data_IF_451650111052
#
_entry.id   IF_451650111052
#
_cell.length_a   1.000
_cell.length_b   1.000
_cell.length_c   1.000
_cell.angle_alpha   90.00
_cell.angle_beta   90.00
_cell.angle_gamma   90.00
#
_symmetry.space_group_name_H-M   'P 1'
#
loop_
_entity.id
_entity.type
_entity.pdbx_description
1 polymer ?
#
# COMPACT_ATOMS: atom_id res chain seq x y z
N UNK A 1 -17.33 9.41 -14.69
CA UNK A 1 -15.71 9.89 -14.52
C UNK A 1 -15.24 10.89 -16.17
N UNK A 2 -15.00 11.95 -15.84
CA UNK A 2 -14.44 12.79 -16.54
C UNK A 2 -12.90 12.70 -16.45
N UNK A 3 -12.63 13.25 -17.94
CA UNK A 3 -11.04 13.84 -17.93
C UNK A 3 -11.18 14.89 -17.61
N UNK A 4 -9.96 15.18 -16.96
CA UNK A 4 -9.31 16.71 -16.54
C UNK A 4 -8.30 17.14 -18.07
N UNK A 5 -8.21 18.51 -17.61
CA UNK A 5 -6.71 19.21 -18.79
C UNK A 5 -5.94 19.07 -17.43
N UNK A 6 -4.45 18.36 -18.19
CA UNK A 6 -3.45 18.00 -17.41
C UNK A 6 -3.13 19.35 -16.54
N UNK A 7 -3.33 20.58 -17.12
CA UNK A 7 -2.53 21.68 -16.31
C UNK A 7 -3.58 21.89 -14.96
N UNK A 8 -4.89 22.08 -15.01
CA UNK A 8 -5.87 21.90 -13.85
C UNK A 8 -5.69 20.39 -13.26
N UNK A 9 -5.08 19.09 -13.18
CA UNK A 9 -4.87 17.99 -12.76
C UNK A 9 -4.03 18.44 -11.77
N UNK A 10 -2.91 18.92 -11.52
CA UNK A 10 -2.18 19.27 -10.62
C UNK A 10 -2.44 20.27 -9.10
N UNK A 11 -3.79 20.67 -9.53
CA UNK A 11 -4.43 21.48 -8.52
C UNK A 11 -5.54 20.33 -7.68
N UNK A 12 -6.11 19.60 -8.48
CA UNK A 12 -7.31 18.36 -8.29
C UNK A 12 -6.89 17.69 -7.45
N UNK A 13 -5.78 16.74 -8.20
CA UNK A 13 -5.46 15.75 -7.51
C UNK A 13 -4.82 15.41 -6.33
N UNK A 14 -3.65 16.92 -5.91
CA UNK A 14 -3.07 17.00 -4.25
C UNK A 14 -4.56 17.30 -3.28
N UNK A 15 -5.82 17.90 -3.71
CA UNK A 15 -7.14 17.88 -3.04
C UNK A 15 -7.58 16.24 -2.48
N UNK A 16 -7.89 15.55 -3.88
CA UNK A 16 -8.60 14.51 -3.57
C UNK A 16 -7.95 13.69 -2.81
N UNK A 17 -6.43 13.85 -2.99
CA UNK A 17 -5.58 12.45 -2.18
C UNK A 17 -5.75 13.17 -1.14
N UNK A 18 -5.75 14.19 -0.16
CA UNK A 18 -5.69 14.49 0.88
C UNK A 18 -6.84 14.54 1.51
N UNK A 19 -8.26 14.59 1.08
CA UNK A 19 -8.92 14.46 1.17
C UNK A 19 -9.78 13.27 1.69
N UNK A 20 -9.36 12.01 0.77
CA UNK A 20 -9.86 10.79 1.04
C UNK A 20 -8.74 9.34 0.91
N UNK A 21 -7.64 10.12 1.43
CA UNK A 21 -6.31 9.35 1.72
C UNK A 21 -7.06 7.95 2.47
N UNK A 22 -6.65 6.74 2.74
CA UNK A 22 -7.64 5.95 3.13
C UNK A 22 -6.88 5.17 4.35
N UNK A 23 -7.30 5.30 5.94
CA UNK A 23 -6.39 4.40 7.05
C UNK A 23 -6.02 3.27 6.80
N UNK A 24 -5.14 2.66 5.41
CA UNK A 24 -4.72 1.83 4.96
C UNK A 24 -2.95 1.97 5.66
N UNK A 25 -3.09 0.38 6.33
CA UNK A 25 -1.38 0.20 6.78
C UNK A 25 -0.86 0.91 5.90
N UNK A 26 0.49 1.78 6.10
CA UNK A 26 1.69 1.94 5.09
C UNK A 26 1.14 2.94 4.32
N UNK A 27 -0.43 3.44 4.08
CA UNK A 27 -0.45 4.92 3.33
C UNK A 27 0.15 5.84 3.92
N UNK A 28 1.24 6.48 3.34
CA UNK A 28 1.64 8.19 3.20
C UNK A 28 0.94 9.30 2.43
N UNK A 29 1.70 10.57 3.58
CA UNK A 29 0.92 11.53 2.60
C UNK A 29 2.13 11.62 1.13
N UNK A 30 1.45 12.45 0.57
CA UNK A 30 2.36 13.00 -0.48
C UNK A 30 2.18 14.51 -0.78
N UNK A 31 3.71 14.78 -0.03
CA UNK A 31 4.01 16.10 0.23
C UNK A 31 3.92 17.39 -0.96
N UNK A 32 3.65 18.75 -1.10
CA UNK A 32 4.06 19.45 -2.21
C UNK A 32 5.26 19.03 -3.17
N UNK A 33 6.07 18.83 -2.72
CA UNK A 33 7.42 18.52 -3.62
C UNK A 33 7.36 17.28 -4.42
N UNK A 34 6.61 16.53 -3.85
CA UNK A 34 6.66 14.99 -4.04
C UNK A 34 5.63 15.45 -5.44
N UNK A 35 4.33 16.02 -5.34
CA UNK A 35 3.36 16.48 -6.81
C UNK A 35 4.16 17.47 -7.83
N UNK A 36 5.61 18.17 -7.09
CA UNK A 36 5.70 19.17 -8.11
C UNK A 36 7.21 17.65 -8.81
N UNK A 37 7.70 16.97 -8.54
CA UNK A 37 8.54 16.10 -8.79
C UNK A 37 7.85 15.30 -9.56
N UNK A 38 6.04 14.58 -9.43
CA UNK A 38 5.29 14.20 -10.27
C UNK A 38 5.14 14.69 -12.00
N UNK A 39 5.16 15.79 -11.38
CA UNK A 39 4.48 17.28 -12.49
C UNK A 39 5.59 17.43 -13.80
N UNK A 40 7.07 17.61 -13.40
CA UNK A 40 8.06 17.81 -14.14
C UNK A 40 8.57 16.98 -14.86
N UNK A 41 8.40 15.58 -14.01
CA UNK A 41 8.28 14.43 -14.72
C UNK A 41 7.45 13.72 -15.90
N UNK A 42 5.96 14.51 -15.92
CA UNK A 42 4.68 14.28 -16.44
C UNK A 42 5.34 14.99 -17.80
N UNK A 43 5.54 16.61 -17.33
CA UNK A 43 6.15 17.65 -18.65
C UNK A 43 6.97 17.03 -19.08
N UNK A 44 7.98 16.30 -18.60
CA UNK A 44 9.28 15.98 -19.51
C UNK A 44 9.16 14.51 -20.64
N UNK A 45 7.96 13.80 -19.94
CA UNK A 45 8.39 12.17 -20.49
C UNK A 45 7.31 12.87 -22.09
N UNK A 46 7.98 11.98 -22.97
CA UNK A 46 7.48 11.81 -24.19
C UNK A 46 6.01 11.23 -24.50
N UNK A 47 5.44 11.98 -25.19
CA UNK A 47 4.00 11.48 -25.38
C UNK A 47 3.05 12.36 -24.57
N UNK A 48 1.76 11.85 -24.26
CA UNK A 48 0.67 12.84 -23.99
C UNK A 48 -0.10 11.98 -22.40
N UNK A 49 0.37 12.49 -21.42
CA UNK A 49 -0.01 11.93 -20.27
C UNK A 49 -2.04 12.69 -20.19
N UNK A 50 -2.95 11.67 -19.64
CA UNK A 50 -4.05 11.72 -19.54
C UNK A 50 -4.41 11.54 -17.78
N UNK A 51 -5.41 12.25 -17.63
CA UNK A 51 -5.83 12.28 -16.35
C UNK A 51 -7.61 12.23 -15.98
N UNK A 52 -8.43 11.26 -15.48
CA UNK A 52 -9.12 11.34 -15.17
C UNK A 52 -9.67 11.12 -14.12
N UNK A 53 -10.98 11.86 -13.20
CA UNK A 53 -11.56 11.74 -12.03
C UNK A 53 -13.03 11.29 -11.92
N UNK A 54 -13.09 10.84 -10.86
CA UNK A 54 -13.96 10.50 -10.45
C UNK A 54 -15.11 11.41 -9.52
N UNK A 55 -16.45 11.35 -9.76
CA UNK A 55 -17.00 12.28 -8.84
C UNK A 55 -17.41 14.07 -9.70
N UNK A 56 -17.94 14.58 -9.13
CA UNK A 56 -18.56 15.62 -9.81
C UNK A 56 -17.60 17.18 -9.47
N UNK A 57 -17.46 17.92 -10.21
CA UNK A 57 -16.36 18.86 -10.13
C UNK A 57 -16.63 19.42 -8.68
N UNK A 58 -15.70 19.34 -7.81
CA UNK A 58 -15.44 20.13 -6.67
C UNK A 58 -15.65 18.97 -5.12
N UNK A 59 -16.33 17.45 -5.85
CA UNK A 59 -16.77 16.59 -4.74
C UNK A 59 -16.10 15.13 -5.84
N UNK A 60 -14.79 14.92 -6.11
CA UNK A 60 -14.25 14.17 -6.70
C UNK A 60 -13.24 13.17 -5.64
N UNK A 61 -13.84 12.28 -5.62
CA UNK A 61 -13.62 10.89 -4.78
C UNK A 61 -12.51 9.80 -5.06
N UNK A 62 -12.24 9.87 -6.56
CA UNK A 62 -10.81 9.69 -6.98
C UNK A 62 -10.20 9.94 -7.95
N UNK A 63 -8.88 9.34 -9.02
CA UNK A 63 -8.42 9.80 -10.01
C UNK A 63 -7.78 8.24 -10.43
N UNK A 64 -7.17 8.70 -11.71
CA UNK A 64 -6.78 7.92 -12.08
C UNK A 64 -5.65 8.55 -13.30
N UNK A 65 -3.91 8.21 -13.56
CA UNK A 65 -3.21 9.15 -14.51
C UNK A 65 -2.62 8.31 -15.24
N UNK A 66 -2.59 8.41 -16.26
CA UNK A 66 -2.31 7.14 -17.35
C UNK A 66 -1.80 7.74 -18.76
N UNK A 67 -1.26 7.47 -19.40
CA UNK A 67 -0.02 7.48 -20.49
C UNK A 67 -0.28 5.55 -21.69
N UNK A 68 -0.44 6.32 -23.33
CA UNK A 68 -0.68 5.34 -24.08
C UNK A 68 1.21 5.37 -24.07
N UNK A 69 1.51 3.96 -24.52
CA UNK A 69 2.60 3.68 -24.78
C UNK A 69 2.98 3.05 -26.48
N UNK A 70 4.22 3.02 -26.67
CA UNK A 70 4.39 2.72 -28.31
C UNK A 70 3.29 3.09 -29.62
N UNK A 71 3.08 4.17 -29.42
CA UNK A 71 1.60 4.73 -29.92
C UNK A 71 2.29 4.68 -31.62
N UNK A 72 3.52 4.89 -31.95
CA UNK A 72 3.94 4.86 -33.17
C UNK A 72 3.18 3.04 -33.92
N UNK A 73 3.22 2.50 -33.21
CA UNK A 73 2.76 0.74 -33.87
C UNK A 73 1.59 0.34 -33.90
N UNK A 74 0.73 1.40 -32.97
CA UNK A 74 -0.75 0.95 -32.74
C UNK A 74 -1.52 0.73 -33.86
N UNK A 75 -1.45 1.50 -35.08
CA UNK A 75 -1.87 1.13 -36.18
C UNK A 75 -1.27 -0.28 -36.80
N UNK A 76 -0.95 -0.92 -36.38
CA UNK A 76 0.05 -2.29 -37.08
C UNK A 76 0.29 -3.32 -35.92
N UNK A 77 -0.33 -3.16 -34.23
CA UNK A 77 -0.38 -4.26 -33.35
C UNK A 77 -1.38 -4.64 -32.91
N UNK A 78 -1.52 -5.36 -32.43
CA UNK A 78 -2.52 -6.65 -31.28
C UNK A 78 -2.52 -6.40 -29.93
N UNK A 79 -1.72 -5.33 -29.43
CA UNK A 79 -0.67 -5.25 -28.20
C UNK A 79 -1.02 -3.51 -27.37
N UNK A 80 -2.08 -2.73 -28.65
CA UNK A 80 -2.19 -1.21 -28.27
C UNK A 80 -2.09 -0.96 -26.16
N UNK A 81 -1.03 -0.73 -25.29
CA UNK A 81 -1.03 -0.74 -24.42
C UNK A 81 -1.13 1.10 -23.64
N UNK A 82 -1.63 0.81 -22.97
CA UNK A 82 -1.78 2.14 -21.47
C UNK A 82 -1.35 1.78 -20.44
N UNK A 83 -0.51 2.41 -20.23
CA UNK A 83 0.25 2.84 -18.76
C UNK A 83 -0.34 3.50 -17.68
N UNK A 84 -1.10 2.91 -16.65
CA UNK A 84 -1.43 3.25 -15.58
C UNK A 84 -0.74 3.70 -14.39
N UNK A 85 0.10 5.02 -13.96
CA UNK A 85 1.37 5.46 -13.73
C UNK A 85 0.80 5.92 -11.87
N UNK A 86 -0.61 6.20 -11.49
CA UNK A 86 -1.49 6.75 -10.66
C UNK A 86 -2.93 6.28 -10.69
N UNK A 87 -2.81 5.13 -9.68
CA UNK A 87 -4.76 4.82 -9.86
C UNK A 87 -4.86 4.68 -8.09
N UNK A 88 -5.86 6.19 -7.70
CA UNK A 88 -6.17 6.09 -6.23
C UNK A 88 -7.75 6.60 -6.18
N UNK A 89 -8.36 5.39 -6.04
CA UNK A 89 -9.84 5.10 -6.03
C UNK A 89 -10.06 4.41 -4.28
N UNK A 90 -10.20 5.46 -3.25
CA UNK A 90 -10.54 4.71 -1.98
C UNK A 90 -11.43 4.27 -1.75
N UNK A 91 -12.40 4.28 -2.76
CA UNK A 91 -14.15 3.47 -2.04
C UNK A 91 -14.08 2.65 -3.40
N UNK A 92 -15.00 1.79 -3.41
CA UNK A 92 -15.53 0.93 -4.16
C UNK A 92 -16.02 1.39 -5.49
N UNK A 93 -17.06 2.56 -5.44
CA UNK A 93 -17.39 3.13 -6.52
C UNK A 93 -16.35 3.97 -7.15
N UNK A 94 -15.43 4.62 -6.59
CA UNK A 94 -14.19 5.41 -7.44
C UNK A 94 -14.08 4.33 -7.90
N UNK A 95 -13.24 3.38 -7.16
CA UNK A 95 -12.70 1.84 -7.74
C UNK A 95 -13.73 0.93 -9.51
N UNK A 96 -14.50 1.19 -9.31
CA UNK A 96 -15.25 0.79 -10.28
C UNK A 96 -15.81 1.53 -11.16
N UNK A 97 -15.86 2.73 -11.30
CA UNK A 97 -15.95 4.20 -11.60
C UNK A 97 -14.81 3.99 -12.96
N UNK A 98 -13.43 4.21 -12.15
CA UNK A 98 -12.42 4.10 -12.91
C UNK A 98 -11.88 3.34 -13.63
N UNK A 99 -12.34 2.23 -13.02
CA UNK A 99 -11.82 0.66 -14.33
C UNK A 99 -12.36 0.40 -14.98
N UNK A 100 -13.87 0.59 -15.03
CA UNK A 100 -14.70 0.99 -16.32
C UNK A 100 -14.47 1.49 -17.61
N UNK A 101 -13.74 2.94 -16.64
CA UNK A 101 -13.44 3.76 -17.97
C UNK A 101 -12.12 3.24 -18.29
N UNK A 102 -11.03 3.03 -17.72
CA UNK A 102 -9.76 2.45 -18.48
C UNK A 102 -10.18 1.51 -19.06
N UNK A 103 -11.26 0.37 -18.76
CA UNK A 103 -11.71 -0.72 -19.85
C UNK A 103 -12.58 -0.37 -21.15
N UNK A 104 -13.16 0.76 -21.03
CA UNK A 104 -14.37 1.30 -22.04
C UNK A 104 -13.10 2.13 -23.16
N UNK A 105 -11.78 2.62 -22.51
CA UNK A 105 -10.72 3.01 -24.11
C UNK A 105 -10.77 2.46 -25.37
N UNK A 106 -11.28 3.24 -25.99
CA UNK A 106 -10.83 2.85 -27.42
C UNK A 106 -10.19 2.61 -28.08
N UNK A 107 -9.45 1.62 -28.79
CA UNK A 107 -8.08 1.17 -29.09
C UNK A 107 -6.98 1.04 -27.92
N UNK A 108 -7.74 0.54 -27.00
CA UNK A 108 -6.84 0.00 -25.79
C UNK A 108 -7.19 -1.66 -25.53
N UNK A 109 -5.85 -2.57 -26.03
CA UNK A 109 -6.26 -3.71 -25.68
C UNK A 109 -5.62 -4.56 -24.72
N UNK A 110 -4.77 -3.70 -24.17
CA UNK A 110 -3.84 -3.89 -22.48
C UNK A 110 -4.34 -3.00 -21.35
N UNK A 111 -4.37 -2.69 -20.18
CA UNK A 111 -4.26 -1.69 -19.46
C UNK A 111 -3.56 -1.96 -18.12
N UNK A 112 -2.03 -1.89 -18.47
CA UNK A 112 -0.88 -1.86 -17.29
C UNK A 112 -0.96 -0.74 -16.39
N UNK A 113 -1.38 -1.70 -14.99
CA UNK A 113 -0.79 -0.79 -13.75
C UNK A 113 0.60 -0.70 -13.40
N UNK A 114 1.15 -0.04 -12.92
CA UNK A 114 2.50 0.37 -12.61
C UNK A 114 2.31 -0.24 -11.12
N UNK A 115 1.39 -0.14 -10.25
CA UNK A 115 1.15 -0.20 -9.01
C UNK A 115 0.29 -0.53 -8.60
N UNK A 116 0.37 -1.84 -8.05
CA UNK A 116 -1.22 -2.19 -6.89
C UNK A 116 -0.74 -2.70 -5.83
N UNK A 117 -1.66 -2.59 -5.37
CA UNK A 117 -1.40 -3.40 -3.49
C UNK A 117 -1.91 -4.85 -3.59
N UNK A 118 -1.12 -5.36 -3.05
CA UNK A 118 -1.22 -6.70 -2.67
C UNK A 118 -2.61 -7.27 -2.53
N UNK A 119 -3.03 -8.00 -3.15
CA UNK A 119 -4.35 -8.79 -2.98
C UNK A 119 -5.27 -7.34 -3.46
N UNK A 120 -5.18 -6.61 -4.32
CA UNK A 120 -6.11 -6.25 -5.14
C UNK A 120 -6.99 -6.90 -5.33
N UNK A 121 -8.69 -6.37 -5.73
CA UNK A 121 -9.54 -7.29 -6.02
C UNK A 121 -10.07 -7.01 -7.34
N UNK A 122 -8.74 -6.26 -8.15
CA UNK A 122 -9.05 -6.39 -9.97
C UNK A 122 -9.87 -8.06 -10.08
N UNK A 123 -8.75 -8.60 -9.64
CA UNK A 123 -8.71 -10.24 -10.60
C UNK A 123 -10.37 -10.75 -10.15
N UNK A 124 -11.29 -10.37 -9.28
CA UNK A 124 -12.18 -11.00 -8.84
C UNK A 124 -13.62 -10.59 -9.62
N UNK A 125 -13.14 -8.93 -10.39
CA UNK A 125 -14.38 -7.47 -10.65
C UNK A 125 -14.29 -7.79 -12.35
N UNK A 126 -13.51 -9.30 -13.12
CA UNK A 126 -13.79 -9.79 -14.60
C UNK A 126 -14.36 -10.47 -14.77
N UNK A 127 -14.75 -10.99 -15.93
CA UNK A 127 -15.09 -12.68 -16.15
C UNK A 127 -14.74 -13.03 -15.99
N UNK A 128 -13.72 -12.95 -16.34
CA UNK A 128 -11.96 -14.22 -16.80
C UNK A 128 -11.28 -13.47 -16.05
N UNK A 129 -10.91 -13.84 -14.71
CA UNK A 129 -9.69 -13.99 -13.62
C UNK A 129 -8.57 -13.93 -14.43
N UNK A 130 -8.22 -14.72 -15.02
CA UNK A 130 -7.05 -15.16 -15.93
C UNK A 130 -6.69 -13.97 -16.91
N UNK A 131 -7.20 -12.81 -17.33
CA UNK A 131 -7.22 -11.92 -17.78
C UNK A 131 -5.88 -10.90 -16.92
N UNK A 132 -6.51 -10.99 -16.16
CA UNK A 132 -5.04 -10.20 -14.66
C UNK A 132 -3.85 -11.05 -14.68
N UNK A 133 -2.62 -10.51 -14.88
CA UNK A 133 -1.51 -11.11 -14.72
C UNK A 133 -0.62 -10.31 -14.01
N UNK A 134 -0.28 -11.13 -12.93
CA UNK A 134 1.03 -10.00 -12.07
C UNK A 134 2.40 -10.47 -12.38
N UNK A 135 3.33 -9.08 -13.54
CA UNK A 135 4.42 -9.46 -13.59
C UNK A 135 5.66 -9.29 -12.95
N UNK A 136 5.19 -8.30 -12.15
CA UNK A 136 5.99 -8.26 -10.93
C UNK A 136 5.91 -7.92 -9.76
N UNK A 137 6.67 -8.33 -8.47
CA UNK A 137 6.28 -7.48 -7.32
C UNK A 137 7.35 -6.82 -6.85
N UNK A 138 7.68 -5.90 -5.99
CA UNK A 138 8.61 -5.09 -6.02
C UNK A 138 8.26 -4.81 -4.62
N UNK A 139 9.49 -4.23 -3.32
CA UNK A 139 9.44 -3.69 -2.31
C UNK A 139 9.66 -2.12 -2.69
N UNK A 140 8.74 -1.43 -1.98
CA UNK A 140 9.68 -0.18 -2.72
C UNK A 140 9.12 0.49 -1.34
N UNK A 141 9.11 0.47 -0.50
CA UNK A 141 9.21 1.57 1.23
C UNK A 141 9.73 0.26 2.06
N UNK A 142 11.40 0.81 2.47
CA UNK A 142 12.12 0.13 3.81
C UNK A 142 11.25 0.78 5.26
N UNK A 143 10.94 -0.21 5.66
CA UNK A 143 10.81 0.33 7.50
C UNK A 143 11.76 -0.12 8.55
N UNK A 144 12.22 0.93 9.23
CA UNK A 144 13.32 0.88 10.30
C UNK A 144 12.01 1.46 11.71
N UNK A 145 12.26 0.25 12.48
CA UNK A 145 11.54 1.10 13.67
C UNK A 145 12.72 1.34 14.94
N UNK A 146 12.77 2.74 15.00
CA UNK A 146 13.60 3.48 16.05
C UNK A 146 13.07 3.26 17.32
N UNK A 147 12.18 3.32 17.42
CA UNK A 147 11.57 3.13 19.30
C UNK A 147 10.35 2.14 18.78
N UNK A 148 10.71 1.14 19.31
CA UNK A 148 9.49 -0.08 19.62
C UNK A 148 8.14 0.02 20.50
N UNK A 149 8.74 0.42 21.29
CA UNK A 149 7.74 0.51 22.26
C UNK A 149 6.49 2.10 21.78
N UNK A 150 6.89 3.01 21.20
CA UNK A 150 6.18 3.96 20.52
C UNK A 150 5.39 3.65 19.44
N UNK A 151 6.31 3.00 18.51
CA UNK A 151 5.63 2.13 17.28
C UNK A 151 4.73 0.88 17.57
N UNK A 152 5.08 0.34 18.16
CA UNK A 152 3.64 -0.74 18.91
C UNK A 152 2.58 0.43 19.80
N UNK A 153 2.93 1.47 20.29
CA UNK A 153 2.08 1.67 20.96
C UNK A 153 0.80 2.84 20.13
N UNK A 154 1.47 2.72 18.91
CA UNK A 154 0.97 3.89 17.92
C UNK A 154 -0.15 3.07 17.10
N UNK A 155 0.17 1.65 16.73
CA UNK A 155 -0.86 1.51 16.42
C UNK A 155 -1.92 0.14 16.58
N UNK A 156 -3.36 0.05 16.13
CA UNK A 156 -3.98 -0.78 16.73
C UNK A 156 -4.02 -2.17 16.18
N UNK A 157 -4.87 -2.96 17.08
CA UNK A 157 -4.58 -4.47 17.40
C UNK A 157 -5.64 -4.99 17.24
N UNK A 158 -5.93 -6.05 16.64
CA UNK A 158 -7.39 -6.98 16.19
C UNK A 158 -7.85 -8.12 17.84
N UNK A 159 -9.04 -7.55 18.87
CA UNK A 159 -8.61 -8.43 19.48
C UNK A 159 -8.20 -8.05 21.13
N UNK A 160 -8.50 -8.80 22.55
CA UNK A 160 -8.05 -8.62 23.55
C UNK A 160 -7.18 -9.52 24.09
N UNK A 161 -6.62 -10.19 23.33
CA UNK A 161 -5.53 -11.14 23.63
C UNK A 161 -4.20 -10.29 24.59
N UNK A 162 -3.54 -11.02 25.21
CA UNK A 162 -2.35 -10.45 25.73
C UNK A 162 -1.05 -11.31 25.21
N UNK A 163 0.05 -10.25 24.49
CA UNK A 163 1.03 -11.02 23.69
C UNK A 163 2.31 -9.79 24.58
N UNK A 164 3.49 -10.84 25.07
CA UNK A 164 4.51 -10.53 25.60
C UNK A 164 6.14 -10.23 24.30
N UNK A 165 6.04 -9.50 23.43
CA UNK A 165 7.55 -9.67 22.79
C UNK A 165 8.15 -9.08 22.91
N UNK A 166 9.94 -9.52 23.28
CA UNK A 166 11.09 -8.93 23.42
C UNK A 166 11.82 -9.05 22.01
N UNK A 167 12.20 -8.00 21.92
CA UNK A 167 12.73 -6.88 20.90
C UNK A 167 14.12 -6.51 20.88
N UNK A 168 15.10 -6.89 20.01
CA UNK A 168 16.50 -7.09 19.95
C UNK A 168 16.60 -6.28 19.41
N UNK A 169 17.64 -5.06 19.25
CA UNK A 169 18.32 -4.11 18.21
C UNK A 169 19.59 -3.88 18.60
N UNK A 170 19.95 -4.72 17.50
CA UNK A 170 21.63 -4.65 17.99
C UNK A 170 22.59 -3.21 17.24
N UNK A 171 21.85 -2.24 16.76
CA UNK A 171 22.21 -0.96 16.80
C UNK A 171 22.27 -0.10 17.73
N UNK A 172 20.69 -0.04 18.18
CA UNK A 172 20.36 0.94 19.21
C UNK A 172 19.58 0.20 20.27
N UNK A 173 21.01 0.13 21.02
CA UNK A 173 20.74 -0.75 22.51
C UNK A 173 19.25 -0.34 23.31
N UNK A 174 18.99 0.87 23.49
CA UNK A 174 18.00 1.04 23.94
C UNK A 174 16.68 1.05 23.43
N UNK A 175 16.49 0.35 22.31
CA UNK A 175 15.07 -0.12 21.44
C UNK A 175 15.09 -1.22 21.93
N UNK A 176 16.14 -2.48 22.69
CA UNK A 176 16.15 -3.34 22.72
C UNK A 176 15.53 -3.43 24.23
N UNK A 177 13.60 -4.33 24.23
CA UNK A 177 13.04 -3.68 25.37
C UNK A 177 12.01 -4.91 25.20
N UNK A 178 11.70 -5.71 26.17
CA UNK A 178 10.12 -6.69 26.60
C UNK A 178 9.11 -5.92 27.11
N UNK A 179 8.68 -5.67 25.88
CA UNK A 179 7.18 -5.03 25.63
C UNK A 179 5.76 -6.11 25.52
N UNK A 180 4.56 -5.36 26.83
CA UNK A 180 3.44 -6.59 26.89
C UNK A 180 2.10 -5.33 26.40
N UNK A 181 1.74 -6.54 25.10
CA UNK A 181 -0.04 -5.64 24.16
C UNK A 181 -0.79 -6.46 25.14
N UNK A 182 -1.73 -5.79 25.31
CA UNK A 182 -3.22 -5.89 25.98
C UNK A 182 -3.82 -4.96 26.16
N UNK A 183 -5.08 -5.61 25.88
CA UNK A 183 -6.16 -4.03 26.16
C UNK A 183 -5.70 -2.93 24.74
N UNK A 184 -5.53 -3.08 23.71
CA UNK A 184 -5.00 -2.32 23.20
C UNK A 184 -4.09 -0.93 23.02
N UNK A 185 -3.14 -1.54 24.46
CA UNK A 185 -2.27 -0.71 25.25
C UNK A 185 -0.73 -1.81 25.25
N UNK A 186 0.33 -0.39 25.69
CA UNK A 186 1.99 -1.48 25.23
C UNK A 186 2.48 -0.59 26.82
N UNK A 187 2.95 -1.43 26.94
CA UNK A 187 3.67 -1.53 28.56
C UNK A 187 5.21 -2.12 28.46
N UNK A 188 5.89 -1.64 29.05
CA UNK A 188 7.32 -2.45 29.59
C UNK A 188 7.26 -3.45 30.47
N UNK A 189 7.65 -4.80 30.37
CA UNK A 189 7.32 -5.75 30.92
C UNK A 189 8.48 -6.43 31.33
N UNK A 190 8.39 -6.99 32.42
CA UNK A 190 9.34 -7.62 33.46
C UNK A 190 9.47 -9.21 33.04
N UNK A 191 10.06 -10.24 32.48
CA UNK A 191 9.74 -11.22 32.85
C UNK A 191 9.70 -12.13 31.24
N UNK A 192 9.79 -13.77 31.11
CA UNK A 192 9.90 -13.94 29.56
C UNK A 192 9.00 -13.51 28.77
N UNK A 193 9.66 -13.41 27.89
CA UNK A 193 8.61 -12.86 26.42
C UNK A 193 7.60 -14.05 25.78
N UNK A 194 6.49 -13.88 25.17
CA UNK A 194 6.35 -15.17 24.83
C UNK A 194 6.62 -15.34 23.21
N UNK A 195 7.08 -14.33 22.69
CA UNK A 195 7.82 -14.01 20.98
C UNK A 195 9.12 -13.36 21.35
N UNK A 196 10.42 -13.84 20.83
CA UNK A 196 11.28 -13.20 20.61
C UNK A 196 11.64 -12.59 19.26
N UNK A 197 11.90 -11.56 18.54
CA UNK A 197 11.90 -11.18 17.91
C UNK A 197 13.43 -10.07 17.66
N UNK A 198 14.18 -9.97 16.32
CA UNK A 198 14.99 -8.65 16.43
C UNK A 198 14.01 -7.56 15.28
N UNK A 199 14.38 -6.43 15.69
CA UNK A 199 13.90 -5.58 15.11
C UNK A 199 12.92 -5.04 13.85
N UNK A 200 13.85 -5.98 13.29
CA UNK A 200 13.96 -6.26 11.45
C UNK A 200 12.54 -7.17 11.72
N UNK A 201 12.66 -8.20 11.61
CA UNK A 201 11.41 -8.85 12.05
C UNK A 201 9.93 -8.39 12.47
N UNK A 202 10.38 -7.24 13.68
CA UNK A 202 9.32 -5.91 14.17
C UNK A 202 8.87 -5.38 13.44
N UNK A 203 9.82 -4.87 12.30
CA UNK A 203 9.23 -3.56 11.14
C UNK A 203 8.73 -4.43 10.20
N UNK A 204 8.87 -5.86 10.16
CA UNK A 204 8.26 -6.70 8.95
C UNK A 204 6.99 -7.17 8.93
N UNK A 205 6.66 -7.80 10.47
CA UNK A 205 4.93 -7.56 10.94
C UNK A 205 4.74 -6.24 11.46
N UNK A 206 5.14 -5.37 11.63
CA UNK A 206 4.44 -3.87 12.42
C UNK A 206 3.79 -3.39 11.75
N UNK A 207 3.38 -3.55 10.16
CA UNK A 207 1.87 -2.99 9.34
C UNK A 207 1.20 -3.90 8.81
N UNK A 208 1.44 -5.14 9.75
CA UNK A 208 0.86 -6.58 9.16
C UNK A 208 0.79 -7.16 7.77
N UNK A 209 1.73 -6.56 6.89
CA UNK A 209 2.49 -7.35 5.49
C UNK A 209 2.71 -8.95 5.16
N UNK A 210 3.13 -9.28 6.82
CA UNK A 210 4.35 -10.43 6.67
C UNK A 210 3.83 -11.08 8.43
N UNK A 211 3.25 -12.48 8.18
CA UNK A 211 2.72 -13.20 10.02
C UNK A 211 3.98 -13.62 10.45
N UNK A 212 3.43 -13.68 11.93
CA UNK A 212 4.41 -14.13 12.68
C UNK A 212 4.75 -15.55 12.78
N UNK A 213 3.83 -16.07 12.08
CA UNK A 213 4.31 -17.34 11.65
C UNK A 213 5.08 -17.22 10.53
N UNK A 214 5.52 -16.92 9.48
CA UNK A 214 6.23 -16.97 8.33
C UNK A 214 7.50 -16.25 8.83
N UNK A 215 7.48 -15.31 10.03
CA UNK A 215 8.95 -14.92 10.38
C UNK A 215 9.67 -16.32 11.71
N UNK A 216 8.43 -17.37 11.96
CA UNK A 216 9.28 -18.16 13.03
C UNK A 216 9.76 -18.95 11.79
N UNK A 217 9.10 -19.71 11.03
CA UNK A 217 9.36 -20.73 9.64
C UNK A 217 10.16 -19.97 8.79
N UNK A 218 10.88 -18.71 9.00
CA UNK A 218 11.92 -18.14 8.12
C UNK A 218 13.14 -17.87 9.77
N UNK A 219 12.90 -17.98 10.74
CA UNK A 219 14.05 -18.09 12.41
C UNK A 219 14.08 -16.76 12.47
N UNK A 220 13.64 -16.05 11.89
CA UNK A 220 13.58 -14.30 12.17
C UNK A 220 12.38 -14.02 13.62
N UNK A 221 12.01 -15.13 13.49
CA UNK A 221 11.15 -15.07 15.07
C UNK A 221 11.61 -16.40 15.97
N UNK A 222 11.31 -16.48 17.01
CA UNK A 222 11.11 -17.24 18.39
C UNK A 222 9.69 -17.55 19.32
N UNK A 223 8.93 -18.49 19.29
CA UNK A 223 8.22 -18.03 19.89
C UNK A 223 8.32 -19.29 21.43
N UNK A 224 7.67 -18.73 22.40
CA UNK A 224 8.04 -19.87 23.31
C UNK A 224 6.80 -21.07 22.90
N UNK A 225 5.75 -20.55 22.58
CA UNK A 225 4.95 -22.51 22.47
C UNK A 225 4.57 -21.86 20.49
N UNK A 226 4.05 -22.68 20.05
CA UNK A 226 3.12 -22.62 18.96
C UNK A 226 1.96 -21.68 19.24
N UNK A 227 1.02 -21.48 20.42
CA UNK A 227 -0.08 -20.69 20.43
C UNK A 227 0.69 -19.03 20.65
N UNK A 228 1.31 -19.10 20.84
CA UNK A 228 2.22 -17.70 21.09
C UNK A 228 1.76 -16.88 19.65
N UNK A 229 2.03 -17.72 18.26
CA UNK A 229 2.27 -17.39 17.25
C UNK A 229 0.30 -16.50 16.71
N UNK A 230 0.00 -17.49 17.16
CA UNK A 230 -1.24 -17.82 16.54
C UNK A 230 -2.22 -16.19 17.30
N UNK A 231 -1.87 -16.60 18.48
CA UNK A 231 -2.25 -14.89 19.58
C UNK A 231 -1.50 -13.65 18.52
N UNK A 232 -0.58 -13.64 18.18
CA UNK A 232 0.32 -12.67 17.73
C UNK A 232 -0.33 -12.02 16.39
N UNK A 233 -0.66 -13.41 15.39
CA UNK A 233 -0.55 -12.87 14.01
C UNK A 233 -2.20 -12.25 14.17
N UNK A 234 -3.28 -12.92 15.16
CA UNK A 234 -4.48 -12.15 15.52
C UNK A 234 -4.22 -10.97 15.81
N UNK A 235 -3.33 -10.43 16.71
CA UNK A 235 -3.25 -9.06 17.46
C UNK A 235 -2.86 -8.60 15.87
N UNK A 236 -2.30 -8.89 15.17
CA UNK A 236 -1.60 -8.06 14.29
C UNK A 236 -2.02 -8.04 13.24
N UNK A 237 -3.17 -8.63 12.72
CA UNK A 237 -4.10 -8.48 11.27
C UNK A 237 -4.05 -7.48 11.36
N UNK A 238 -4.53 -7.47 10.00
CA UNK A 238 -5.17 -6.05 9.19
C UNK A 238 -5.70 -6.32 8.09
N UNK A 239 -7.10 -5.46 8.01
CA UNK A 239 -8.35 -6.00 6.99
C UNK A 239 -7.51 -5.58 5.45
N UNK A 240 -6.60 -4.89 5.36
CA UNK A 240 -6.08 -4.72 4.07
C UNK A 240 -4.37 -5.06 4.14
N UNK A 241 -4.01 -5.49 3.27
CA UNK A 241 -2.57 -5.53 3.16
C UNK A 241 -1.82 -3.59 3.01
N UNK A 242 -0.72 -3.75 3.66
CA UNK A 242 0.36 -2.21 3.12
C UNK A 242 0.46 -1.82 2.10
N UNK A 243 0.72 -0.71 1.93
CA UNK A 243 0.85 -0.65 0.82
C UNK A 243 0.79 1.24 0.95
N UNK A 244 1.66 2.04 0.32
CA UNK A 244 2.36 3.94 0.42
C UNK A 244 1.66 3.93 -0.65
N UNK A 245 1.06 3.75 -1.65
CA UNK A 245 0.35 4.55 -2.34
C UNK A 245 1.52 5.39 -3.57
N UNK A 246 2.56 5.24 -3.35
CA UNK A 246 3.48 5.89 -4.05
C UNK A 246 5.21 5.54 -4.25
N UNK A 247 5.85 5.70 -4.45
CA UNK A 247 7.32 5.34 -4.61
C UNK A 247 8.36 6.76 -4.25
N UNK A 248 9.29 7.16 -4.18
CA UNK A 248 9.94 8.25 -3.87
C UNK A 248 10.95 8.38 -5.26
#
# INVERSE_FOLDING_TARGET
>A
VRLLDTAQAWEVLPRIYAEHRPARPGTIDRPRVWWQGVRLRTESAPGPTYVAVHGAPGSETGFVRYRPIDTARWFVSDERTIVVEDFFAPTAEAYLGLLRFLLGLDLVDRVQFWMLPLGDPLPWLLADRRAVRVTTVHDETWLRVVDARAALAARGYCGDETLTVAVNDPLLQDNSVCLRIAGGGVAVADGPADVDVDVEGLAAVLLGGTTWRDLAVAGLARARDPGALAVADRLFAVPEAPHAGFFF
#
